data_IF_964574659643
#
_entry.id   IF_964574659643
#
_cell.length_a   1.000
_cell.length_b   1.000
_cell.length_c   1.000
_cell.angle_alpha   90.00
_cell.angle_beta   90.00
_cell.angle_gamma   90.00
#
_symmetry.space_group_name_H-M   'P 1'
#
loop_
_entity.id
_entity.type
_entity.pdbx_description
1 polymer ?
#
# COMPACT_ATOMS: atom_id res chain seq x y z
N UNK A 1 8.95 -23.03 8.00
CA UNK A 1 9.79 -22.16 9.05
C UNK A 1 8.86 -20.75 9.12
N UNK A 2 7.48 -20.73 10.75
CA UNK A 2 6.66 -19.67 10.80
C UNK A 2 7.63 -18.45 10.66
N UNK A 3 7.92 -17.73 9.59
CA UNK A 3 7.93 -16.11 9.29
C UNK A 3 6.96 -15.51 9.87
N UNK A 4 7.79 -14.63 11.39
CA UNK A 4 6.76 -13.63 11.80
C UNK A 4 5.77 -12.81 10.98
N UNK A 5 4.60 -12.47 11.20
CA UNK A 5 3.67 -11.53 10.35
C UNK A 5 4.54 -10.51 11.00
N UNK A 6 4.45 -9.39 10.17
CA UNK A 6 4.91 -8.27 10.07
C UNK A 6 4.17 -7.20 10.96
N UNK A 7 5.57 -6.47 11.69
CA UNK A 7 4.65 -5.41 12.89
C UNK A 7 4.83 -4.20 12.07
N UNK A 8 3.92 -2.90 12.23
CA UNK A 8 4.17 -1.77 11.52
C UNK A 8 4.48 -0.77 12.45
N UNK A 9 4.87 -1.18 13.83
CA UNK A 9 5.77 -0.81 14.84
C UNK A 9 7.25 -0.92 14.44
N UNK A 10 7.68 -1.95 13.40
CA UNK A 10 9.33 -1.97 13.35
C UNK A 10 9.49 -1.31 12.11
N UNK A 11 8.39 -0.09 11.20
CA UNK A 11 8.83 0.65 10.18
C UNK A 11 9.50 2.14 10.65
N UNK A 12 9.64 2.20 11.84
CA UNK A 12 9.91 3.43 12.60
C UNK A 12 8.82 4.69 12.02
N UNK A 13 8.90 5.61 12.40
CA UNK A 13 8.32 7.01 11.75
C UNK A 13 8.05 7.28 10.36
N UNK A 14 6.90 7.51 9.75
CA UNK A 14 6.74 7.87 8.34
C UNK A 14 6.80 9.65 8.18
N UNK A 15 7.12 10.03 7.18
CA UNK A 15 7.45 11.50 6.79
C UNK A 15 6.94 12.52 5.92
N UNK A 16 5.99 11.26 5.30
CA UNK A 16 5.09 11.92 4.26
C UNK A 16 3.44 10.90 4.36
N UNK A 17 2.25 11.09 3.78
CA UNK A 17 0.89 10.58 3.62
C UNK A 17 0.56 10.79 2.40
N UNK A 18 0.16 9.82 1.71
CA UNK A 18 -0.30 9.84 -0.10
C UNK A 18 -1.83 9.59 0.54
N UNK A 19 -2.58 10.34 -0.21
CA UNK A 19 -4.38 9.81 -0.31
C UNK A 19 -4.25 9.95 -1.80
N UNK A 20 -5.00 8.58 -2.27
CA UNK A 20 -5.40 8.23 -3.35
C UNK A 20 -6.74 7.64 -3.56
N UNK A 21 -7.68 8.55 -3.35
CA UNK A 21 -9.57 7.80 -2.98
C UNK A 21 -9.46 7.11 -1.88
N UNK A 22 -9.70 5.62 -1.76
CA UNK A 22 -9.49 4.90 -0.49
C UNK A 22 -8.45 4.49 -0.17
N UNK A 23 -7.49 4.91 -1.41
CA UNK A 23 -6.03 3.99 -0.53
C UNK A 23 -5.35 4.91 -0.04
N UNK A 24 -4.40 4.64 1.16
CA UNK A 24 -3.38 6.37 1.87
C UNK A 24 -2.02 5.12 1.84
N UNK A 25 -1.38 5.96 1.80
CA UNK A 25 0.05 5.34 1.70
C UNK A 25 0.99 5.92 2.55
N UNK A 26 1.36 5.46 3.73
CA UNK A 26 2.66 6.27 4.26
C UNK A 26 4.33 5.76 3.84
N UNK A 27 4.60 6.80 3.94
CA UNK A 27 6.61 7.05 3.64
C UNK A 27 7.18 6.62 4.87
N UNK A 28 7.84 6.17 4.75
CA UNK A 28 8.95 5.39 5.90
C UNK A 28 10.44 5.67 4.99
N UNK A 29 11.45 6.66 5.62
CA UNK A 29 12.66 6.90 4.62
C UNK A 29 13.73 6.25 5.98
N UNK A 30 13.78 5.34 6.78
CA UNK A 30 14.71 4.74 7.41
C UNK A 30 14.07 3.40 7.63
N UNK A 31 13.07 2.72 7.03
CA UNK A 31 12.41 1.61 7.48
C UNK A 31 13.71 0.40 7.25
N UNK A 32 13.50 -0.77 8.51
CA UNK A 32 13.89 -2.12 8.06
C UNK A 32 13.33 -2.76 7.60
N UNK A 33 13.65 -3.61 6.32
CA UNK A 33 13.27 -4.30 5.94
C UNK A 33 13.82 -5.84 5.88
N UNK A 34 14.76 -6.02 6.58
CA UNK A 34 15.88 -7.35 6.53
C UNK A 34 15.27 -8.34 7.13
N UNK A 35 13.92 -8.72 7.68
CA UNK A 35 13.31 -9.53 7.99
C UNK A 35 12.32 -9.73 7.32
N UNK A 36 12.33 -9.22 6.22
CA UNK A 36 10.80 -8.88 5.27
C UNK A 36 11.61 -9.53 3.94
N UNK A 37 10.73 -10.92 3.65
CA UNK A 37 11.30 -11.00 2.00
C UNK A 37 10.28 -10.41 0.64
N UNK A 38 10.81 -9.67 -0.27
CA UNK A 38 10.45 -8.88 -1.28
C UNK A 38 10.34 -9.52 -2.40
N UNK A 39 9.44 -9.01 -3.31
CA UNK A 39 9.73 -10.02 -4.78
C UNK A 39 9.51 -8.50 -5.27
N UNK A 40 10.48 -8.71 -6.12
CA UNK A 40 10.68 -7.55 -7.33
C UNK A 40 9.81 -7.43 -8.22
N UNK A 41 9.11 -6.36 -8.81
CA UNK A 41 8.37 -6.63 -9.99
C UNK A 41 7.97 -4.72 -10.92
N UNK A 42 7.49 -4.74 -11.84
CA UNK A 42 7.21 -3.48 -12.59
C UNK A 42 6.23 -3.14 -12.62
N UNK A 43 5.05 -3.76 -11.96
CA UNK A 43 3.84 -3.20 -11.90
C UNK A 43 3.20 -4.33 -10.80
N UNK A 44 2.62 -3.57 -10.24
CA UNK A 44 1.37 -4.18 -9.51
C UNK A 44 -0.02 -3.23 -8.67
N UNK A 45 -1.45 -4.21 -8.82
CA UNK A 45 -2.36 -3.28 -8.10
C UNK A 45 -2.65 -3.47 -6.77
N UNK A 46 -2.58 -2.42 -6.08
CA UNK A 46 -2.84 -1.75 -4.70
C UNK A 46 -3.98 -2.09 -4.16
N UNK A 47 -5.06 -2.16 -4.92
CA UNK A 47 -6.65 -2.01 -4.78
C UNK A 47 -7.33 -1.57 -5.58
N UNK A 48 -8.22 -2.43 -5.79
CA UNK A 48 -9.68 -2.34 -7.00
C UNK A 48 -10.45 -1.07 -6.05
N UNK A 49 -11.21 -0.35 -7.16
CA UNK A 49 -11.84 0.60 -7.00
C UNK A 49 -13.55 -0.08 -6.62
N UNK A 50 -14.82 0.24 -6.62
CA UNK A 50 -16.12 -0.04 -6.50
C UNK A 50 -16.38 -0.25 -8.01
N UNK A 51 -15.78 0.46 -9.45
CA UNK A 51 -16.58 0.48 -10.59
C UNK A 51 -15.35 -0.47 -11.01
N UNK A 52 -16.23 -1.61 -11.75
CA UNK A 52 -15.70 -3.43 -12.16
C UNK A 52 -14.53 -2.20 -13.08
N UNK A 53 -13.25 -2.59 -13.12
CA UNK A 53 -12.33 -2.20 -13.79
C UNK A 53 -11.43 -0.85 -13.52
N UNK A 54 -11.72 -0.26 -12.83
CA UNK A 54 -11.05 0.43 -11.90
C UNK A 54 -10.42 0.32 -10.77
N UNK A 55 -8.86 0.65 -10.80
CA UNK A 55 -7.97 0.19 -9.82
C UNK A 55 -6.55 0.82 -9.42
N UNK A 56 -6.18 1.11 -8.45
CA UNK A 56 -5.13 1.53 -8.04
C UNK A 56 -3.88 0.67 -8.38
N UNK A 57 -3.07 1.40 -9.25
CA UNK A 57 -1.93 0.64 -10.04
C UNK A 57 -0.82 1.51 -9.89
N UNK A 58 0.54 0.58 -9.07
CA UNK A 58 1.62 1.36 -9.08
C UNK A 58 2.18 0.12 -10.19
N UNK A 59 3.22 1.39 -10.90
CA UNK A 59 3.96 1.47 -12.04
C UNK A 59 5.09 1.91 -11.94
N UNK A 60 6.79 0.87 -12.31
CA UNK A 60 8.07 1.48 -11.38
C UNK A 60 8.98 0.07 -11.20
N UNK A 61 9.95 0.75 -10.50
CA UNK A 61 10.85 0.11 -10.05
C UNK A 61 10.92 -0.89 -8.94
N UNK A 62 9.68 -1.50 -8.78
CA UNK A 62 9.46 -1.67 -6.99
C UNK A 62 9.40 -3.14 -6.53
N UNK A 63 9.66 -3.54 -5.33
CA UNK A 63 9.79 -4.32 -4.70
C UNK A 63 8.67 -4.46 -3.60
N UNK A 64 7.40 -5.78 -3.43
CA UNK A 64 6.47 -5.89 -2.71
C UNK A 64 6.66 -7.05 -1.82
N UNK A 65 6.38 -7.06 -0.55
CA UNK A 65 6.56 -8.29 0.15
C UNK A 65 5.85 -9.17 -0.08
N UNK A 66 6.55 -10.46 0.09
CA UNK A 66 5.86 -11.75 -0.39
C UNK A 66 4.71 -12.04 0.06
N UNK A 67 4.08 -11.94 1.02
CA UNK A 67 2.98 -12.21 1.86
C UNK A 67 2.20 -11.12 1.95
N UNK A 68 1.61 -10.57 0.41
CA UNK A 68 0.39 -10.20 -0.09
C UNK A 68 -0.79 -10.87 0.31
N UNK A 69 -1.67 -11.01 1.04
CA UNK A 69 -3.07 -11.44 1.02
C UNK A 69 -3.03 -10.74 -0.62
N UNK A 70 -4.70 -11.67 -1.34
CA UNK A 70 -4.90 -11.51 -2.47
C UNK A 70 -5.45 -9.83 -2.97
N UNK A 71 -5.08 -9.68 -4.07
CA UNK A 71 -5.09 -8.23 -4.33
C UNK A 71 -6.70 -7.68 -4.12
N UNK A 72 -6.38 -6.27 -2.82
CA UNK A 72 -7.71 -5.55 -2.32
C UNK A 72 -7.52 -6.61 -0.51
N UNK A 73 -6.45 -7.10 -0.28
CA UNK A 73 -6.40 -7.11 0.89
C UNK A 73 -5.01 -6.46 1.41
N UNK A 74 -5.31 -5.99 2.69
CA UNK A 74 -4.37 -4.70 3.71
C UNK A 74 -3.78 -5.27 4.89
N UNK A 75 -2.82 -4.62 5.14
CA UNK A 75 -1.70 -3.83 4.61
C UNK A 75 -1.06 -4.60 3.16
N UNK A 76 -0.87 -3.78 2.50
CA UNK A 76 0.33 -3.92 1.29
C UNK A 76 1.72 -3.08 1.62
N UNK A 77 2.71 -3.29 1.96
CA UNK A 77 4.14 -3.20 2.32
C UNK A 77 5.16 -3.19 0.86
N UNK A 78 6.13 -2.17 0.22
CA UNK A 78 6.66 -2.03 -0.81
C UNK A 78 7.90 -1.28 -0.68
N UNK A 79 8.86 -1.60 -1.37
CA UNK A 79 9.85 -0.62 -1.86
C UNK A 79 9.65 -0.20 -2.86
N UNK A 80 10.42 1.38 -3.39
CA UNK A 80 10.37 1.91 -4.42
C UNK A 80 12.10 1.95 -4.96
N UNK A 81 12.66 1.40 -5.82
CA UNK A 81 13.87 1.35 -5.97
C UNK A 81 14.26 2.40 -6.58
N UNK A 82 13.71 3.63 -7.46
CA UNK A 82 13.99 4.15 -8.65
C UNK A 82 13.19 5.26 -8.36
N UNK A 83 11.68 5.50 -8.86
CA UNK A 83 10.95 6.22 -9.08
C UNK A 83 9.15 4.85 -9.47
N UNK A 84 8.27 5.33 -8.58
CA UNK A 84 6.75 4.43 -8.76
C UNK A 84 6.13 5.39 -9.47
N UNK A 85 4.70 5.49 -10.26
CA UNK A 85 3.46 5.67 -10.77
C UNK A 85 2.62 5.32 -10.47
N UNK A 86 1.85 6.14 -9.62
CA UNK A 86 0.31 5.44 -9.03
C UNK A 86 -0.97 6.26 -9.35
N UNK A 87 -1.14 5.51 -10.30
CA UNK A 87 -2.50 5.56 -11.15
C UNK A 87 -3.74 5.00 -10.71
N UNK A 88 -4.70 5.91 -10.85
CA UNK A 88 -6.28 5.04 -10.88
C UNK A 88 -7.54 6.05 -12.12
N UNK A 89 -8.11 5.54 -12.59
CA UNK A 89 -9.21 5.82 -13.73
C UNK A 89 -9.73 6.98 -13.45
N UNK A 90 -9.86 7.42 -11.99
CA UNK A 90 -10.72 8.63 -11.49
C UNK A 90 -9.19 9.25 -10.76
N UNK A 91 -8.60 9.18 -10.73
CA UNK A 91 -7.96 10.27 -9.41
C UNK A 91 -6.35 10.70 -10.29
N UNK A 92 -6.11 11.85 -10.10
CA UNK A 92 -5.19 12.28 -10.77
C UNK A 92 -3.46 11.43 -10.24
N UNK A 93 -2.42 11.38 -11.36
CA UNK A 93 -1.39 10.64 -11.09
C UNK A 93 -0.59 11.37 -9.50
N UNK A 94 0.24 9.54 -8.83
CA UNK A 94 0.89 10.49 -7.83
C UNK A 94 2.19 9.48 -7.96
N UNK A 95 3.63 10.18 -8.42
CA UNK A 95 4.85 10.07 -8.51
C UNK A 95 5.54 9.66 -7.39
N UNK A 96 5.68 8.55 -6.66
CA UNK A 96 6.77 8.14 -5.68
C UNK A 96 7.93 7.85 -6.04
N UNK A 97 8.96 8.37 -4.87
CA UNK A 97 9.99 8.55 -5.26
C UNK A 97 10.96 7.46 -4.28
N UNK A 98 12.07 7.21 -4.49
CA UNK A 98 12.56 6.31 -4.04
C UNK A 98 12.04 5.94 -2.49
N UNK A 99 12.13 4.69 -1.65
CA UNK A 99 11.69 4.66 -0.16
C UNK A 99 10.99 3.69 0.27
N UNK A 100 10.65 3.35 0.90
CA UNK A 100 9.51 1.86 1.76
C UNK A 100 8.28 2.99 1.92
N UNK A 101 7.50 2.18 1.90
CA UNK A 101 6.10 1.95 1.55
C UNK A 101 4.97 1.61 2.16
N UNK A 102 4.30 1.82 3.34
CA UNK A 102 2.97 1.40 3.50
C UNK A 102 1.69 1.27 2.51
N UNK A 103 0.96 0.54 2.51
CA UNK A 103 -0.75 1.33 1.83
C UNK A 103 -1.60 0.29 2.51
N UNK A 104 -2.65 1.20 2.72
CA UNK A 104 -3.85 0.98 3.87
C UNK A 104 -4.85 1.31 2.75
N UNK A 105 -6.35 0.73 3.23
CA UNK A 105 -7.65 1.78 3.14
C UNK A 105 -7.84 1.85 4.13
N UNK A 106 -8.60 3.35 3.29
CA UNK A 106 -9.66 4.23 4.48
C UNK A 106 -11.11 3.20 4.86
N UNK A 107 -11.30 3.32 5.85
CA UNK A 107 -12.17 2.62 6.52
C UNK A 107 -13.55 3.61 7.01
N UNK A 108 -14.61 2.96 7.26
CA UNK A 108 -16.07 4.03 8.20
C UNK A 108 -16.16 3.15 9.17
N UNK A 109 -15.91 3.81 10.67
CA UNK A 109 -16.56 3.40 11.64
C UNK A 109 -17.68 4.05 11.59
N UNK A 110 -19.01 2.59 11.95
CA UNK A 110 -19.83 3.19 12.97
C UNK A 110 -20.11 3.19 14.12
N UNK A 111 -20.42 4.24 14.95
CA UNK A 111 -19.72 3.98 16.30
C UNK A 111 -21.35 3.18 17.07
N UNK A 112 -22.03 3.22 16.61
CA UNK A 112 -23.76 2.66 16.62
C UNK A 112 -23.73 1.09 16.85
N UNK A 113 -22.40 0.85 15.92
CA UNK A 113 -22.91 -0.85 15.74
C UNK A 113 -21.26 -1.41 16.11
N UNK A 114 -20.52 -0.49 16.62
CA UNK A 114 -19.32 -1.05 16.56
C UNK A 114 -18.25 -1.77 15.25
N UNK A 115 -18.88 -1.25 14.83
CA UNK A 115 -18.46 -1.99 13.19
C UNK A 115 -17.29 -0.97 12.28
N UNK A 116 -16.14 -1.74 11.88
CA UNK A 116 -15.47 -1.30 10.76
C UNK A 116 -15.60 -1.82 9.25
N UNK A 117 -15.62 -1.05 8.45
CA UNK A 117 -16.17 -1.65 7.20
C UNK A 117 -15.00 -0.57 6.32
N UNK A 118 -14.75 -0.90 5.20
CA UNK A 118 -13.62 -0.64 4.04
C UNK A 118 -14.36 0.25 3.50
N UNK A 119 -13.47 1.20 2.74
CA UNK A 119 -14.09 1.94 2.12
C UNK A 119 -13.70 1.81 0.31
N UNK A 120 -14.43 1.62 -0.29
CA UNK A 120 -13.84 1.64 -1.97
C UNK A 120 -14.22 2.86 -2.66
N UNK A 121 -13.42 3.58 -3.42
CA UNK A 121 -13.66 4.56 -4.94
C UNK A 121 -14.31 3.75 -5.67
#
# INVERSE_FOLDING_TARGET
MNKKPFNTQDLGNFDKVYRHGDVIIFQFPEANLSAIALKKMNKVTLAYGEVTGHAHRLKGDIAVAEQIPEAGVEPVLFEVQAQAVLTHEEHDTIVLERGVYLKVNQVEYDPFSDLIRAIRD
#
